data_IF_796277632026
#
_entry.id   IF_796277632026
#
_cell.length_a   1.000
_cell.length_b   1.000
_cell.length_c   1.000
_cell.angle_alpha   90.00
_cell.angle_beta   90.00
_cell.angle_gamma   90.00
#
_symmetry.space_group_name_H-M   'P 1'
#
loop_
_entity.id
_entity.type
_entity.pdbx_description
1 polymer ?
#
# COMPACT_ATOMS: atom_id res chain seq x y z
N UNK A 1 4.76 22.14 29.41
CA UNK A 1 4.29 21.45 29.41
C UNK A 1 4.74 20.68 27.87
N UNK A 2 4.64 19.43 27.64
CA UNK A 2 5.70 18.78 27.12
C UNK A 2 4.43 18.31 25.32
N UNK A 3 4.85 19.75 24.72
CA UNK A 3 4.80 18.86 23.08
C UNK A 3 4.37 17.56 22.61
N UNK A 4 3.54 17.11 22.38
CA UNK A 4 3.49 15.34 22.33
C UNK A 4 3.70 15.44 21.03
N UNK A 5 5.04 14.92 20.82
CA UNK A 5 5.42 14.39 19.37
C UNK A 5 5.12 13.65 18.45
N UNK A 6 3.83 13.06 18.83
CA UNK A 6 2.55 11.94 18.47
C UNK A 6 1.77 12.62 17.43
N UNK A 7 2.03 11.21 16.01
CA UNK A 7 1.20 11.96 14.84
C UNK A 7 -0.14 11.48 15.46
N UNK A 8 -1.21 11.83 14.73
CA UNK A 8 -2.35 12.05 14.97
C UNK A 8 -2.57 10.84 14.16
N UNK A 9 -3.98 9.96 14.74
CA UNK A 9 -4.42 8.84 13.58
C UNK A 9 -4.85 9.62 12.39
N UNK A 10 -5.55 10.65 12.20
CA UNK A 10 -5.81 11.35 10.79
C UNK A 10 -4.79 11.45 9.82
N UNK A 11 -3.35 11.85 10.12
CA UNK A 11 -2.13 12.03 9.46
C UNK A 11 -2.28 10.55 9.37
N UNK A 12 -1.79 9.82 10.41
CA UNK A 12 -1.51 8.11 9.81
C UNK A 12 -2.35 7.50 9.06
N UNK A 13 -3.86 7.82 8.64
CA UNK A 13 -4.23 7.38 7.66
C UNK A 13 -4.37 8.08 6.49
N UNK A 14 -3.92 9.28 6.55
CA UNK A 14 -3.66 9.85 4.98
C UNK A 14 -2.44 9.44 4.48
N UNK A 15 -1.62 9.23 5.04
CA UNK A 15 -0.01 8.46 4.93
C UNK A 15 -0.03 6.93 4.96
N UNK A 16 -1.20 6.32 5.14
CA UNK A 16 -1.20 4.97 5.35
C UNK A 16 -0.75 4.39 4.18
N UNK A 17 -1.27 4.99 3.48
CA UNK A 17 -1.14 4.14 1.75
C UNK A 17 0.32 4.30 1.22
N UNK A 18 0.56 5.74 1.32
CA UNK A 18 2.30 5.91 0.76
C UNK A 18 2.87 5.11 1.81
N UNK A 19 3.26 5.29 3.08
CA UNK A 19 4.02 3.96 4.12
C UNK A 19 4.02 3.12 3.27
N UNK A 20 2.40 2.32 3.51
CA UNK A 20 2.96 0.85 3.28
C UNK A 20 3.64 0.63 1.51
N UNK A 21 3.58 1.64 0.41
CA UNK A 21 4.36 1.41 -0.77
C UNK A 21 5.42 2.24 -0.14
N UNK A 22 5.99 2.79 0.63
CA UNK A 22 7.54 3.15 1.28
C UNK A 22 8.15 4.55 0.40
N UNK A 23 6.67 5.43 0.14
CA UNK A 23 6.69 6.91 -0.27
C UNK A 23 7.16 7.51 0.63
N UNK A 24 6.85 7.61 1.84
CA UNK A 24 7.46 8.46 3.29
C UNK A 24 8.49 8.55 3.31
N UNK A 25 8.90 9.62 3.56
CA UNK A 25 9.98 10.27 4.71
C UNK A 25 10.20 9.92 5.74
N UNK A 26 11.85 9.21 5.83
CA UNK A 26 12.58 8.54 6.80
C UNK A 26 12.22 8.64 8.16
N UNK A 27 12.06 10.32 8.74
CA UNK A 27 11.26 10.79 9.74
C UNK A 27 10.08 10.35 10.27
N UNK A 28 8.82 10.27 9.10
CA UNK A 28 7.45 10.29 9.19
C UNK A 28 7.38 8.94 9.30
N UNK A 29 8.22 7.87 8.07
CA UNK A 29 7.85 6.60 8.64
C UNK A 29 8.17 5.99 10.09
N UNK A 30 8.88 6.47 10.70
CA UNK A 30 9.37 6.29 12.02
C UNK A 30 8.19 6.45 12.97
N UNK A 31 7.67 7.69 12.98
CA UNK A 31 6.49 8.47 13.67
C UNK A 31 4.91 7.50 13.73
N UNK A 32 5.02 6.96 12.04
CA UNK A 32 4.00 6.37 11.60
C UNK A 32 4.43 4.93 12.68
N UNK A 33 5.64 3.99 12.26
CA UNK A 33 5.46 3.10 12.60
C UNK A 33 5.44 3.20 14.07
N UNK A 34 5.89 4.16 15.29
CA UNK A 34 5.78 3.89 16.54
C UNK A 34 4.15 4.31 16.94
N UNK A 35 3.24 4.89 15.78
CA UNK A 35 2.22 5.19 16.72
C UNK A 35 1.10 3.80 15.98
N UNK A 36 1.54 2.77 15.04
CA UNK A 36 0.70 1.61 14.81
C UNK A 36 1.15 0.76 16.11
N UNK A 37 2.05 0.90 16.63
CA UNK A 37 2.57 0.18 17.68
C UNK A 37 1.87 0.27 18.79
N UNK A 38 1.36 1.69 19.37
CA UNK A 38 0.85 2.07 20.49
C UNK A 38 -0.84 2.44 19.91
N UNK A 39 -1.27 2.05 18.60
CA UNK A 39 -2.73 2.52 18.26
C UNK A 39 -3.08 1.09 17.60
N UNK A 40 -4.05 0.99 18.44
CA UNK A 40 -4.74 -1.19 17.86
C UNK A 40 -5.67 -0.24 16.47
N UNK A 41 -6.60 0.61 16.77
CA UNK A 41 -7.31 0.95 15.69
C UNK A 41 -6.69 1.18 14.22
N UNK A 42 -5.69 2.08 14.36
CA UNK A 42 -4.57 2.34 13.08
C UNK A 42 -3.79 0.75 12.73
N UNK A 43 -3.65 0.05 13.63
CA UNK A 43 -2.76 -1.19 13.23
C UNK A 43 -3.86 -2.10 12.59
N UNK A 44 -4.76 -1.93 13.09
CA UNK A 44 -5.99 -2.98 12.38
C UNK A 44 -6.40 -2.37 10.71
N UNK A 45 -6.17 -0.72 10.63
CA UNK A 45 -6.49 -0.57 9.14
C UNK A 45 -5.04 -0.72 8.54
N UNK A 46 -3.70 -0.84 8.48
CA UNK A 46 -3.10 -1.40 8.35
C UNK A 46 -2.84 -2.58 7.87
N UNK A 47 -3.43 -3.46 8.22
CA UNK A 47 -3.39 -4.66 8.82
C UNK A 47 -4.57 -5.13 7.16
N UNK A 48 -6.06 -4.40 7.49
CA UNK A 48 -7.02 -4.23 6.46
C UNK A 48 -5.96 -4.16 5.28
N UNK A 49 -5.34 -3.39 4.89
CA UNK A 49 -4.92 -2.41 3.72
C UNK A 49 -4.15 -3.30 2.87
N UNK A 50 -2.72 -4.39 4.21
CA UNK A 50 -2.32 -5.21 3.49
C UNK A 50 -2.94 -6.56 2.52
N UNK A 51 -3.55 -7.04 3.61
CA UNK A 51 -4.92 -8.01 3.10
C UNK A 51 -5.18 -7.84 1.73
N UNK A 52 -5.68 -6.22 1.89
CA UNK A 52 -6.72 -5.94 0.19
C UNK A 52 -5.66 -5.65 -0.29
N UNK A 53 -4.36 -5.70 -0.49
CA UNK A 53 -3.59 -5.43 -1.64
C UNK A 53 -3.27 -7.14 -2.20
N UNK A 54 -2.76 -7.35 -0.89
CA UNK A 54 -2.95 -8.76 -1.29
C UNK A 54 -3.71 -9.84 -1.74
N UNK A 55 -5.10 -9.54 -1.66
CA UNK A 55 -5.79 -10.31 -1.99
C UNK A 55 -5.84 -9.42 -3.75
N UNK A 56 -5.94 -8.27 -4.07
CA UNK A 56 -6.11 -7.97 -5.37
C UNK A 56 -4.37 -8.24 -5.77
N UNK A 57 -3.45 -8.29 -5.25
CA UNK A 57 -2.29 -9.38 -6.11
C UNK A 57 -2.76 -10.32 -6.85
N UNK A 58 -3.56 -11.41 -5.85
CA UNK A 58 -3.61 -12.93 -5.91
C UNK A 58 -4.07 -12.92 -7.44
N UNK A 59 -5.64 -12.10 -7.85
CA UNK A 59 -6.39 -11.77 -8.73
C UNK A 59 -5.71 -11.37 -10.11
N UNK A 60 -4.35 -10.22 -9.91
CA UNK A 60 -3.94 -9.84 -11.23
C UNK A 60 -2.66 -11.11 -11.56
N UNK A 61 -2.85 -12.78 -10.57
CA UNK A 61 -1.68 -13.33 -11.36
C UNK A 61 -2.32 -13.85 -11.99
N UNK A 62 -3.97 -14.16 -12.45
CA UNK A 62 -4.24 -14.74 -13.06
C UNK A 62 -3.86 -14.43 -14.62
N UNK A 63 -3.00 -15.64 -15.17
CA UNK A 63 -2.81 -16.02 -16.49
C UNK A 63 -4.02 -15.42 -17.76
N UNK A 64 -3.34 -14.28 -18.16
CA UNK A 64 -4.02 -13.95 -19.59
C UNK A 64 -4.14 -14.85 -20.31
N UNK A 65 -5.68 -15.13 -21.28
CA UNK A 65 -5.95 -16.13 -22.16
C UNK A 65 -4.93 -15.48 -23.30
N UNK A 66 -4.43 -16.77 -23.70
CA UNK A 66 -3.65 -16.69 -24.91
C UNK A 66 -3.91 -16.41 -26.19
N UNK A 67 -5.47 -16.15 -26.57
CA UNK A 67 -5.65 -15.17 -27.01
C UNK A 67 -4.89 -14.11 -27.49
N UNK A 68 -5.01 -13.29 -26.60
CA UNK A 68 -4.80 -11.65 -25.99
C UNK A 68 -3.60 -11.77 -26.13
N UNK A 69 -2.43 -12.91 -25.49
CA UNK A 69 -0.71 -12.49 -26.30
C UNK A 69 -0.93 -12.77 -27.69
N UNK A 70 -1.75 -13.67 -27.91
CA UNK A 70 -1.58 -13.53 -29.54
C UNK A 70 -1.93 -12.46 -30.36
N UNK A 71 -2.74 -11.90 -29.88
CA UNK A 71 -3.46 -10.56 -30.44
C UNK A 71 -2.08 -9.38 -30.11
N UNK A 72 -1.82 -9.54 -29.13
CA UNK A 72 -0.75 -8.78 -28.78
C UNK A 72 0.27 -8.77 -29.85
N UNK A 73 0.75 -9.83 -29.64
CA UNK A 73 2.30 -9.91 -31.17
C UNK A 73 1.93 -9.61 -31.97
N UNK A 74 0.86 -9.85 -32.58
CA UNK A 74 0.34 -9.81 -33.75
C UNK A 74 0.52 -8.25 -33.96
N UNK A 75 0.07 -7.36 -32.89
CA UNK A 75 -0.01 -5.79 -33.18
C UNK A 75 1.46 -5.17 -32.89
N UNK A 76 1.94 -5.75 -32.42
CA UNK A 76 3.67 -5.46 -31.81
C UNK A 76 4.27 -6.10 -33.62
N UNK A 77 4.30 -7.13 -34.14
CA UNK A 77 5.29 -7.31 -35.20
C UNK A 77 4.16 -6.75 -36.89
N UNK A 78 3.19 -6.03 -36.55
CA UNK A 78 2.87 -4.90 -37.37
C UNK A 78 3.46 -3.55 -37.77
N UNK A 79 4.54 -3.20 -36.80
CA UNK A 79 5.33 -1.90 -36.70
C UNK A 79 6.72 -2.22 -37.23
#
# INVERSE_FOLDING_TARGET
MPESKNIRCEEVVEHLLAFLDGEVEEGRRERIEQHLEECRSCCSRADFEVALRQKVREVALKRPPLRLRRKIRQLIDQF
#
